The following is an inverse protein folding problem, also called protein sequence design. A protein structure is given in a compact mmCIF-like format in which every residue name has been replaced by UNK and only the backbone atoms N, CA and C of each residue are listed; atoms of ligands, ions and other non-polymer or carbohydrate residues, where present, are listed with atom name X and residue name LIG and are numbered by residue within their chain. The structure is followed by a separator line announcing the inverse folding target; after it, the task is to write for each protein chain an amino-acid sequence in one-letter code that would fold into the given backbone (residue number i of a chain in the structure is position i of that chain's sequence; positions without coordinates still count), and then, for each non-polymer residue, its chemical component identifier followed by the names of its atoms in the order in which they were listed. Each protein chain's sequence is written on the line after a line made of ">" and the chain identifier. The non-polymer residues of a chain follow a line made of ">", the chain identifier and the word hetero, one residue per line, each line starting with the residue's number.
data_IF_397383189350
#
_entry.id   IF_397383189350
#
_cell.length_a   1.000
_cell.length_b   1.000
_cell.length_c   1.000
_cell.angle_alpha   90.00
_cell.angle_beta   90.00
_cell.angle_gamma   90.00
#
_symmetry.space_group_name_H-M   'P 1'
#
loop_
_entity.id
_entity.type
_entity.pdbx_description
1 polymer ?
#
# COMPACT_ATOMS: atom_id res chain seq x y z
N UNK A 1 -0.94 -24.85 25.54
CA UNK A 1 -0.60 -24.18 24.86
C UNK A 1 -0.65 -23.80 23.52
N UNK A 2 -1.67 -24.31 22.37
CA UNK A 2 -1.67 -23.83 21.11
C UNK A 2 -2.55 -22.49 21.12
N UNK A 3 -3.44 -22.36 22.22
CA UNK A 3 -3.63 -20.92 22.52
C UNK A 3 -2.22 -19.02 22.60
N UNK A 4 -1.56 -19.92 22.68
CA UNK A 4 -0.56 -18.07 22.56
C UNK A 4 0.41 -18.91 21.33
N UNK A 5 0.75 -19.90 20.59
CA UNK A 5 1.00 -19.65 19.85
C UNK A 5 0.38 -19.56 18.52
N UNK A 6 -1.01 -19.52 18.41
CA UNK A 6 -2.21 -19.29 17.88
C UNK A 6 -1.85 -17.85 17.61
N UNK A 7 -1.93 -17.41 18.83
CA UNK A 7 -1.49 -15.45 18.38
C UNK A 7 -0.97 -14.91 18.05
N UNK A 8 0.70 -15.84 18.42
CA UNK A 8 1.55 -15.19 17.95
C UNK A 8 2.01 -15.76 16.10
N UNK A 9 1.19 -16.37 15.60
CA UNK A 9 0.69 -16.72 14.23
C UNK A 9 -0.15 -15.70 13.84
N UNK A 10 -1.00 -15.82 14.54
CA UNK A 10 -1.98 -14.34 14.20
C UNK A 10 -1.30 -12.89 14.16
N UNK A 11 -0.99 -12.40 14.60
CA UNK A 11 -0.02 -11.34 14.53
C UNK A 11 1.47 -11.26 13.21
N UNK A 12 2.06 -12.25 13.29
CA UNK A 12 2.71 -12.89 11.64
C UNK A 12 2.30 -12.34 10.91
N UNK A 13 0.95 -12.70 10.84
CA UNK A 13 0.00 -12.89 9.41
C UNK A 13 -0.95 -11.37 9.40
N UNK A 14 -0.46 -10.69 10.23
CA UNK A 14 -0.87 -9.26 10.09
C UNK A 14 -0.16 -8.35 9.35
N UNK A 15 -0.55 -7.68 8.51
CA UNK A 15 0.04 -6.54 7.76
C UNK A 15 -0.73 -5.27 7.74
N UNK A 16 0.10 -3.98 7.83
CA UNK A 16 -0.61 -2.59 7.63
C UNK A 16 -0.79 -2.45 6.23
N UNK A 17 -1.87 -1.90 5.71
CA UNK A 17 -2.89 -1.58 4.71
C UNK A 17 -2.79 -0.01 4.60
N UNK A 18 -2.29 0.20 3.16
CA UNK A 18 -2.24 1.56 2.87
C UNK A 18 -2.85 1.57 2.03
N UNK A 19 -4.26 2.02 2.05
CA UNK A 19 -5.44 2.00 0.92
C UNK A 19 -5.79 3.52 0.57
N UNK A 20 -5.35 4.00 -0.49
CA UNK A 20 -5.73 5.10 -1.09
C UNK A 20 -6.70 4.93 -2.15
N UNK A 21 -7.42 6.25 -2.22
CA UNK A 21 -8.52 7.05 -3.08
C UNK A 21 -7.50 7.93 -3.39
N UNK A 22 -6.89 7.66 -5.12
CA UNK A 22 -6.65 9.08 -5.30
C UNK A 22 -5.92 9.83 -4.75
N UNK A 23 -5.70 10.86 -3.99
CA UNK A 23 -4.43 11.32 -3.10
C UNK A 23 -4.93 10.88 -1.54
N UNK A 24 -6.32 10.36 -1.35
CA UNK A 24 -6.52 10.42 -0.06
C UNK A 24 -6.06 9.13 0.63
N UNK A 25 -5.31 8.65 1.60
CA UNK A 25 -5.25 7.42 2.58
C UNK A 25 -6.20 7.27 3.57
N UNK A 26 -6.54 5.82 3.73
CA UNK A 26 -7.42 5.46 4.83
C UNK A 26 -6.72 5.02 5.96
N UNK A 27 -7.70 6.22 7.21
CA UNK A 27 -6.79 5.77 8.34
C UNK A 27 -7.85 4.69 9.28
N UNK A 28 -7.51 4.44 10.19
CA UNK A 28 -8.28 3.85 11.38
C UNK A 28 -8.25 5.04 12.32
N UNK A 29 -9.19 4.72 13.18
CA UNK A 29 -9.22 6.25 14.31
C UNK A 29 -9.23 4.71 15.46
N UNK A 30 -8.76 5.68 16.65
CA UNK A 30 -8.03 4.29 17.55
C UNK A 30 -8.36 5.48 19.05
N UNK A 31 -9.47 5.72 19.31
CA UNK A 31 -9.59 7.21 20.06
C UNK A 31 -9.59 8.23 19.92
N UNK A 32 -9.01 8.90 20.03
CA UNK A 32 -8.63 10.48 19.72
C UNK A 32 -7.36 10.48 18.42
N UNK A 33 -7.26 9.52 18.19
CA UNK A 33 -5.76 9.29 17.51
C UNK A 33 -6.07 8.58 15.98
N UNK A 34 -5.23 8.19 15.55
CA UNK A 34 -5.43 8.09 13.81
C UNK A 34 -4.19 6.73 13.40
N UNK A 35 -4.63 5.85 12.84
CA UNK A 35 -2.95 4.82 12.61
C UNK A 35 -3.82 4.00 11.59
N UNK A 36 -2.63 3.78 10.58
CA UNK A 36 -2.94 2.52 9.27
C UNK A 36 -3.49 0.96 9.76
N UNK A 37 -4.63 0.83 9.26
CA UNK A 37 -4.92 -0.62 9.37
C UNK A 37 -4.23 -1.54 9.21
N UNK A 38 -4.18 -2.21 10.69
CA UNK A 38 -3.46 -3.27 10.69
C UNK A 38 -4.06 -4.82 10.43
N UNK A 39 -4.30 -5.56 9.82
CA UNK A 39 -5.38 -6.86 9.59
C UNK A 39 -4.40 -7.91 8.80
N UNK A 40 -5.22 -9.42 8.86
CA UNK A 40 -4.66 -10.02 7.98
C UNK A 40 -4.88 -9.80 6.51
N UNK A 41 -6.18 -9.64 6.67
CA UNK A 41 -6.72 -9.07 5.31
C UNK A 41 -7.65 -7.91 4.68
N UNK A 42 -7.83 -7.60 3.66
CA UNK A 42 -7.58 -6.21 3.45
C UNK A 42 -8.67 -5.63 4.09
N UNK A 43 -8.76 -4.20 4.40
CA UNK A 43 -10.06 -3.69 5.50
C UNK A 43 -11.26 -2.91 4.70
N UNK A 44 -11.05 -3.12 3.16
CA UNK A 44 -12.32 -3.18 2.43
C UNK A 44 -12.38 -3.99 1.35
N UNK A 45 -13.50 -4.14 0.89
CA UNK A 45 -13.47 -5.52 -0.49
C UNK A 45 -12.96 -4.73 -1.57
N UNK A 46 -11.95 -5.79 -2.18
CA UNK A 46 -11.09 -5.20 -3.57
C UNK A 46 -11.51 -6.23 -4.35
N UNK A 47 -11.77 -5.03 -5.77
CA UNK A 47 -12.00 -6.12 -6.96
C UNK A 47 -10.81 -6.65 -7.20
N UNK A 48 -11.16 -7.64 -8.40
CA UNK A 48 -10.34 -8.83 -8.54
C UNK A 48 -9.41 -8.05 -9.67
N UNK A 49 -9.32 -6.63 -10.31
CA UNK A 49 -8.40 -6.17 -10.90
C UNK A 49 -7.55 -5.80 -10.36
N UNK A 50 -8.23 -5.10 -8.95
CA UNK A 50 -7.23 -4.09 -7.93
C UNK A 50 -5.94 -4.90 -7.52
N UNK A 51 -4.46 -4.10 -7.61
CA UNK A 51 -3.40 -4.41 -7.39
C UNK A 51 -2.95 -4.01 -6.45
N UNK A 52 -2.60 -5.45 -5.11
CA UNK A 52 -2.25 -5.13 -4.32
C UNK A 52 -0.25 -5.61 -4.28
N UNK A 53 0.11 -4.42 -4.18
CA UNK A 53 1.74 -4.14 -3.79
C UNK A 53 2.55 -4.37 -2.68
N UNK A 54 3.29 -5.49 -2.89
CA UNK A 54 4.21 -5.87 -1.64
C UNK A 54 5.42 -4.32 -1.64
N UNK A 55 4.89 -3.77 -0.74
CA UNK A 55 5.99 -2.78 -0.66
C UNK A 55 6.82 -3.09 0.43
N UNK A 56 7.53 -3.35 1.54
CA UNK A 56 8.41 -3.45 2.14
C UNK A 56 7.92 -4.15 3.38
N UNK A 57 8.39 -3.64 4.69
CA UNK A 57 7.56 -3.88 5.65
C UNK A 57 8.29 -2.15 7.09
N UNK A 58 7.45 -2.66 7.95
CA UNK A 58 7.94 -1.33 8.99
C UNK A 58 8.79 -1.76 9.62
N UNK A 59 9.58 -0.86 10.71
CA UNK A 59 10.43 -0.96 11.05
C UNK A 59 10.72 -2.11 12.41
N UNK A 60 9.72 -2.63 12.77
CA UNK A 60 9.13 -3.65 13.69
C UNK A 60 9.07 -4.87 13.24
N UNK A 61 8.80 -5.04 11.54
CA UNK A 61 9.25 -5.88 10.48
C UNK A 61 7.49 -6.37 10.47
N UNK A 62 6.52 -5.53 10.41
CA UNK A 62 5.08 -5.99 9.95
C UNK A 62 5.54 -5.65 8.72
N UNK A 63 4.58 -6.90 7.78
CA UNK A 63 4.64 -6.32 6.32
C UNK A 63 3.59 -5.63 5.97
N UNK A 64 3.83 -4.60 5.10
CA UNK A 64 3.07 -3.58 4.24
C UNK A 64 2.55 -4.13 2.64
N UNK A 65 1.55 -3.78 2.65
CA UNK A 65 0.56 -3.76 1.57
C UNK A 65 0.03 -2.06 0.87
N UNK A 66 -0.09 -1.82 -0.13
CA UNK A 66 -0.77 -0.82 -0.49
C UNK A 66 -2.09 -1.46 -1.54
N UNK A 67 -2.78 -0.76 -1.98
CA UNK A 67 -3.23 -0.30 -2.66
C UNK A 67 -4.08 0.17 -3.30
N UNK A 68 -4.77 0.83 -4.40
CA UNK A 68 -5.39 1.97 -4.99
C UNK A 68 -7.24 1.30 -5.29
N UNK A 69 -7.87 1.76 -4.29
CA UNK A 69 -9.07 1.69 -4.51
C UNK A 69 -9.91 3.17 -5.84
N UNK A 70 -11.32 2.69 -6.60
CA UNK A 70 -12.04 3.42 -6.79
C UNK A 70 -12.83 4.50 -6.42
N UNK A 71 -13.25 3.74 -5.36
CA UNK A 71 -14.28 4.51 -4.45
C UNK A 71 -13.68 4.94 -2.81
N UNK A 72 -14.06 6.13 -2.28
CA UNK A 72 -13.50 6.33 -1.12
C UNK A 72 -14.24 5.07 0.17
N UNK A 73 -13.67 5.25 0.85
CA UNK A 73 -14.66 4.04 2.34
C UNK A 73 -15.02 5.62 2.92
N UNK A 74 -16.58 5.48 3.16
CA UNK A 74 -17.32 6.49 3.82
C UNK A 74 -18.45 5.97 4.94
N UNK A 75 -18.64 4.28 4.21
CA UNK A 75 -19.68 4.07 5.23
C UNK A 75 -19.48 2.80 6.56
N UNK A 76 -17.96 3.39 6.90
CA UNK A 76 -17.70 2.45 7.86
C UNK A 76 -16.88 3.65 8.75
N UNK A 77 -17.51 3.76 10.17
CA UNK A 77 -17.11 4.68 11.64
C UNK A 77 -15.88 4.40 12.20
N UNK A 78 -14.91 3.12 11.84
CA UNK A 78 -13.90 2.66 12.24
C UNK A 78 -12.70 3.35 11.27
N UNK A 79 -13.12 4.11 9.65
CA UNK A 79 -12.10 4.77 9.06
C UNK A 79 -12.91 6.11 8.21
N UNK A 80 -11.37 6.64 7.94
CA UNK A 80 -11.35 7.96 7.58
C UNK A 80 -10.31 8.21 6.28
N UNK A 81 -10.73 9.17 5.24
CA UNK A 81 -10.34 9.07 3.97
C UNK A 81 -9.56 10.47 4.78
N UNK A 82 -8.19 10.72 4.40
CA UNK A 82 -7.87 11.61 4.68
C UNK A 82 -6.65 12.04 3.68
N UNK A 83 -6.44 13.13 2.88
CA UNK A 83 -5.46 13.48 1.95
C UNK A 83 -3.93 13.13 2.44
N UNK A 84 -2.87 13.00 1.62
CA UNK A 84 -1.94 12.32 2.12
C UNK A 84 -1.19 13.74 2.56
N UNK A 85 -0.93 14.52 2.50
CA UNK A 85 -0.51 15.82 2.94
C UNK A 85 -0.74 16.28 4.33
N UNK A 86 -2.39 16.72 4.74
CA UNK A 86 -2.72 16.44 5.69
C UNK A 86 -2.51 15.45 6.92
N UNK A 87 -2.89 14.43 6.23
CA UNK A 87 -2.18 13.02 7.03
C UNK A 87 -1.19 12.93 8.02
N UNK A 88 0.20 14.39 7.95
CA UNK A 88 1.31 14.74 8.39
C UNK A 88 1.11 14.77 9.94
N UNK A 89 0.00 15.60 10.24
CA UNK A 89 -0.58 15.73 11.03
C UNK A 89 -0.99 14.71 11.79
N UNK A 90 -1.31 13.63 11.47
CA UNK A 90 -2.30 12.90 12.10
C UNK A 90 -1.42 11.25 12.42
N UNK A 91 -0.50 11.19 11.68
CA UNK A 91 0.07 10.21 11.87
C UNK A 91 1.44 10.32 12.51
N UNK A 92 2.34 9.35 12.62
CA UNK A 92 3.61 8.65 13.22
C UNK A 92 4.14 9.48 11.99
N UNK A 93 5.52 9.84 12.13
CA UNK A 93 6.40 9.84 10.68
C UNK A 93 6.50 8.70 10.22
N UNK A 94 7.38 7.71 10.90
CA UNK A 94 7.14 6.09 10.04
C UNK A 94 6.21 6.14 9.27
N UNK A 95 4.60 6.50 9.40
CA UNK A 95 3.84 6.04 8.90
C UNK A 95 3.35 7.03 7.64
N UNK A 96 3.82 8.07 7.80
CA UNK A 96 3.74 9.66 7.11
C UNK A 96 4.62 8.74 6.02
N UNK A 97 5.64 9.00 6.00
CA UNK A 97 6.75 8.60 5.20
C UNK A 97 6.44 7.09 4.55
N UNK A 98 6.22 6.11 5.28
CA UNK A 98 6.13 5.06 4.35
C UNK A 98 4.49 5.28 3.38
N UNK A 99 3.51 5.96 4.15
CA UNK A 99 2.51 6.00 2.93
C UNK A 99 2.98 7.81 1.57
N UNK A 100 3.93 7.98 2.20
CA UNK A 100 4.53 8.66 0.79
C UNK A 100 5.08 7.47 -0.01
N UNK A 101 5.88 6.73 0.20
CA UNK A 101 6.26 5.53 -0.44
C UNK A 101 5.33 4.60 -1.19
N UNK A 102 4.38 4.49 -0.37
CA UNK A 102 3.26 3.72 -1.14
C UNK A 102 2.66 4.61 -2.23
N UNK A 103 2.29 5.93 -2.06
CA UNK A 103 1.64 6.59 -2.96
C UNK A 103 2.37 6.55 -4.02
N UNK A 104 3.84 6.90 -4.15
CA UNK A 104 4.32 6.99 -5.14
C UNK A 104 4.60 5.38 -6.07
N UNK A 105 4.76 4.30 -5.40
CA UNK A 105 4.99 2.88 -6.19
C UNK A 105 3.84 2.69 -6.75
N UNK A 106 2.32 2.92 -5.98
CA UNK A 106 1.03 2.86 -6.57
C UNK A 106 1.08 3.75 -7.95
N UNK A 107 1.40 5.16 -7.99
CA UNK A 107 1.59 5.61 -9.02
C UNK A 107 2.15 5.20 -10.08
N UNK A 108 3.75 4.85 -9.44
CA UNK A 108 4.30 3.87 -11.02
C UNK A 108 3.60 2.68 -11.38
N UNK A 109 2.93 2.14 -10.80
CA UNK A 109 2.44 0.72 -11.06
C UNK A 109 1.45 0.88 -12.19
N UNK A 110 0.85 2.05 -11.56
CA UNK A 110 -0.68 2.48 -12.79
C UNK A 110 0.03 3.00 -13.66
N UNK A 111 1.33 3.31 -14.16
CA UNK A 111 1.56 4.80 -15.24
C UNK A 111 3.13 3.42 -16.09
N UNK A 112 2.75 2.39 -15.49
CA UNK A 112 4.39 1.65 -15.87
C UNK A 112 3.22 0.19 -16.60
N UNK A 113 2.11 -0.01 -17.17
CA UNK A 113 1.45 -0.97 -17.46
C UNK A 113 1.73 -1.20 -18.66
N UNK A 114 2.37 -1.04 -19.78
CA UNK A 114 2.41 -1.50 -20.76
C UNK A 114 4.18 -0.81 -21.28
N UNK A 115 4.89 -1.06 -22.19
CA UNK A 115 6.40 -1.20 -22.83
C UNK A 115 6.48 -0.22 -22.79
N UNK A 116 7.42 0.93 -23.08
CA UNK A 116 7.61 1.49 -23.76
C UNK A 116 8.21 1.88 -24.60
N UNK A 117 8.49 0.69 -25.11
CA UNK A 117 9.58 0.13 -25.74
C UNK A 117 8.53 -0.57 -27.22
N UNK A 118 7.83 -1.57 -26.77
CA UNK A 118 7.23 -2.52 -27.98
C UNK A 118 5.86 -2.47 -27.88
N UNK A 119 5.47 -1.58 -26.58
CA UNK A 119 3.75 -1.14 -26.03
C UNK A 119 2.98 -2.33 -25.36
N UNK A 120 3.63 -3.80 -25.46
CA UNK A 120 3.39 -4.98 -24.65
C UNK A 120 2.69 -4.94 -23.54
N UNK A 121 2.15 -5.85 -22.66
CA UNK A 121 1.79 -5.54 -21.27
C UNK A 121 2.97 -5.68 -20.23
N UNK A 122 3.42 -4.35 -19.31
CA UNK A 122 4.62 -4.99 -18.44
C UNK A 122 3.43 -5.74 -17.50
N UNK A 123 4.60 -6.80 -16.74
CA UNK A 123 4.00 -7.91 -15.10
C UNK A 123 5.24 -7.28 -14.15
N UNK A 124 4.96 -7.58 -12.98
CA UNK A 124 5.62 -7.57 -11.96
C UNK A 124 6.54 -8.52 -12.16
N UNK A 125 8.08 -8.40 -11.65
CA UNK A 125 9.40 -8.94 -11.92
C UNK A 125 9.98 -9.87 -10.36
N UNK A 126 9.97 -8.25 -10.05
CA UNK A 126 10.45 -8.89 -8.18
C UNK A 126 9.38 -7.65 -8.02
N UNK A 127 9.33 -7.10 -6.42
CA UNK A 127 8.69 -6.25 -5.85
C UNK A 127 8.70 -4.83 -6.45
N UNK A 128 9.87 -4.48 -6.62
CA UNK A 128 10.36 -3.26 -6.93
C UNK A 128 10.54 -2.96 -8.92
N UNK A 129 10.48 -3.89 -9.75
CA UNK A 129 10.77 -3.72 -10.79
C UNK A 129 9.40 -4.57 -11.40
N UNK A 130 9.09 -4.13 -13.09
CA UNK A 130 8.49 -5.07 -13.82
C UNK A 130 9.06 -5.81 -15.26
N UNK A 131 8.61 -6.13 -15.72
CA UNK A 131 8.94 -6.63 -17.26
C UNK A 131 8.33 -6.82 -18.09
N UNK A 132 8.75 -6.70 -19.29
CA UNK A 132 7.80 -6.56 -20.24
C UNK A 132 7.72 -8.10 -20.71
N UNK A 133 6.22 -8.73 -21.05
CA UNK A 133 5.89 -9.63 -21.37
C UNK A 133 6.42 -10.13 -22.74
N UNK A 134 6.86 -9.40 -23.44
CA UNK A 134 6.93 -9.48 -24.92
C UNK A 134 9.06 -9.12 -24.85
N UNK A 135 9.19 -8.17 -24.93
CA UNK A 135 10.35 -7.73 -25.18
C UNK A 135 11.68 -7.50 -24.20
N UNK A 136 11.26 -8.04 -23.06
CA UNK A 136 11.85 -8.71 -21.84
C UNK A 136 12.33 -6.80 -20.91
N UNK A 137 12.42 -6.10 -21.47
CA UNK A 137 12.71 -5.08 -20.21
C UNK A 137 11.77 -4.87 -19.83
N UNK A 138 13.33 -4.23 -18.32
CA UNK A 138 12.73 -4.17 -17.31
C UNK A 138 12.82 -2.77 -16.39
N UNK A 139 11.98 -2.46 -15.84
CA UNK A 139 11.84 -0.95 -15.16
C UNK A 139 11.73 -1.09 -13.67
N UNK A 140 12.14 -0.43 -13.20
CA UNK A 140 11.94 -0.11 -11.69
C UNK A 140 11.48 1.77 -11.50
N UNK A 141 10.55 2.07 -10.56
CA UNK A 141 9.93 3.19 -10.19
C UNK A 141 11.13 4.03 -9.50
N UNK A 142 11.32 5.52 -10.39
CA UNK A 142 12.09 6.69 -9.56
C UNK A 142 11.69 7.46 -8.61
N UNK A 143 11.70 6.86 -7.50
CA UNK A 143 11.15 8.07 -6.33
C UNK A 143 11.74 9.31 -6.08
N UNK A 144 10.95 10.04 -5.57
CA UNK A 144 11.19 11.84 -5.14
C UNK A 144 12.22 11.64 -4.28
N UNK A 145 13.33 12.34 -4.26
CA UNK A 145 14.09 12.38 -3.19
C UNK A 145 13.63 13.03 -1.85
N UNK A 146 12.27 13.96 -2.30
CA UNK A 146 11.90 14.61 -1.52
C UNK A 146 10.62 13.56 -0.57
N UNK A 147 10.31 12.24 -0.61
CA UNK A 147 9.65 11.81 -0.03
C UNK A 147 10.26 10.70 1.12
N UNK A 148 11.52 10.15 0.38
CA UNK A 148 12.52 9.53 1.02
C UNK A 148 13.34 9.96 1.97
#
# INVERSE_FOLDING_TARGET
>A
MPSALLKHRHRHMEKYWFVFCKTDVLLEKTGDNYTIPLAEDPPVALQPWMHIMHITHMENGTEVRAVMVDQPVTDDPRYEMCGLRPSFYLLSTEFYLKAGKCRELLYWDQNTRFCGVCGAPMKMHTDISKRCTHCGKEVWPQLATAII
#
